data_IF_719822748571
#
_entry.id   IF_719822748571
#
_cell.length_a   1.000
_cell.length_b   1.000
_cell.length_c   1.000
_cell.angle_alpha   90.00
_cell.angle_beta   90.00
_cell.angle_gamma   90.00
#
_symmetry.space_group_name_H-M   'P 1'
#
loop_
_entity.id
_entity.type
_entity.pdbx_description
1 polymer ?
#
# COMPACT_ATOMS: atom_id res chain seq x y z
N UNK A 1 1.55 -18.82 11.95
CA UNK A 1 1.52 -18.18 10.91
C UNK A 1 1.89 -16.92 10.45
N UNK A 2 2.67 -16.52 9.55
CA UNK A 2 3.93 -15.41 9.16
C UNK A 2 2.39 -14.00 9.09
N UNK A 3 3.17 -13.12 9.39
CA UNK A 3 1.87 -11.83 9.16
C UNK A 3 1.85 -11.75 7.84
N UNK A 4 2.49 -11.40 6.76
CA UNK A 4 1.92 -11.38 5.26
C UNK A 4 0.55 -12.35 5.33
N UNK A 5 0.80 -13.63 5.60
CA UNK A 5 -0.77 -14.83 5.67
C UNK A 5 -1.64 -14.47 6.51
N UNK A 6 -1.78 -14.12 7.60
CA UNK A 6 -2.58 -12.88 8.61
C UNK A 6 -2.77 -12.20 7.85
N UNK A 7 -2.20 -10.93 7.10
CA UNK A 7 -2.81 -9.71 5.99
C UNK A 7 -3.90 -9.90 5.51
N UNK A 8 -3.21 -10.77 4.39
CA UNK A 8 -4.38 -11.48 3.11
C UNK A 8 -5.71 -12.23 4.24
N UNK A 9 -5.25 -13.07 5.09
CA UNK A 9 -6.76 -13.81 5.35
C UNK A 9 -7.73 -12.93 6.44
N UNK A 10 -6.98 -12.06 7.16
CA UNK A 10 -7.91 -11.32 8.36
C UNK A 10 -7.22 -9.74 8.46
N UNK A 11 -5.99 -8.99 8.04
CA UNK A 11 -5.48 -8.36 8.93
C UNK A 11 -5.74 -6.88 7.43
N UNK A 12 -4.89 -6.22 7.05
CA UNK A 12 -5.20 -5.25 6.01
C UNK A 12 -5.57 -5.63 4.96
N UNK A 13 -4.71 -6.24 4.38
CA UNK A 13 -4.89 -6.41 2.96
C UNK A 13 -5.51 -8.09 2.86
N UNK A 14 -6.97 -7.93 4.02
CA UNK A 14 -8.12 -8.92 3.95
C UNK A 14 -8.62 -8.91 1.77
N UNK A 15 -8.69 -10.09 1.59
CA UNK A 15 -8.81 -10.18 0.48
C UNK A 15 -10.21 -10.45 -0.27
N UNK A 16 -11.17 -9.92 1.10
CA UNK A 16 -12.65 -10.09 0.86
C UNK A 16 -13.01 -8.42 0.87
N UNK A 17 -11.96 -8.01 1.52
CA UNK A 17 -12.20 -6.56 2.09
C UNK A 17 -11.74 -5.33 1.18
N UNK A 18 -10.54 -5.90 1.20
CA UNK A 18 -9.46 -4.62 0.42
C UNK A 18 -10.12 -4.87 -0.94
N UNK A 19 -10.04 -5.50 -1.55
CA UNK A 19 -10.44 -5.43 -2.90
C UNK A 19 -11.76 -4.52 -3.38
N UNK A 20 -12.67 -4.75 -2.44
CA UNK A 20 -13.73 -4.24 -2.30
C UNK A 20 -13.63 -2.48 -2.36
N UNK A 21 -12.70 -2.01 -1.24
CA UNK A 21 -12.09 -0.84 -1.14
C UNK A 21 -11.09 -0.06 -2.32
N UNK A 22 -10.56 -1.06 -3.14
CA UNK A 22 -9.47 -0.55 -4.14
C UNK A 22 -10.92 -0.32 -5.26
N UNK A 23 -11.76 -1.39 -5.70
CA UNK A 23 -12.72 -1.08 -6.45
C UNK A 23 -13.66 0.18 -6.05
N UNK A 24 -14.39 0.34 -4.90
CA UNK A 24 -14.74 2.14 -4.10
C UNK A 24 -13.69 3.35 -4.80
N UNK A 25 -12.23 2.87 -4.15
CA UNK A 25 -11.42 3.86 -4.65
C UNK A 25 -11.69 5.18 -6.11
N UNK A 26 -10.91 3.40 -7.03
CA UNK A 26 -11.04 3.57 -8.35
C UNK A 26 -12.30 4.48 -8.81
N UNK A 27 -13.22 3.87 -8.92
CA UNK A 27 -14.76 4.50 -8.86
C UNK A 27 -14.55 5.79 -8.53
N UNK A 28 -14.29 6.42 -7.52
CA UNK A 28 -14.35 7.75 -6.95
C UNK A 28 -13.39 8.58 -7.89
N UNK A 29 -12.20 8.08 -7.75
CA UNK A 29 -10.92 8.61 -9.05
C UNK A 29 -11.14 9.06 -10.06
N UNK A 30 -11.70 7.50 -10.96
CA UNK A 30 -11.74 7.78 -12.20
C UNK A 30 -12.79 6.93 -12.84
N UNK A 31 -13.61 7.13 -12.64
CA UNK A 31 -14.94 6.23 -12.67
C UNK A 31 -14.86 4.91 -12.96
N UNK A 32 -16.17 4.32 -12.97
CA UNK A 32 -16.75 2.55 -12.83
C UNK A 32 -15.42 1.98 -13.83
N UNK A 33 -14.57 0.92 -13.26
CA UNK A 33 -14.06 0.30 -13.90
C UNK A 33 -14.54 -0.64 -14.88
N UNK A 34 -14.84 -0.47 -15.97
CA UNK A 34 -15.72 -1.04 -16.95
C UNK A 34 -14.67 -2.65 -17.78
N UNK A 35 -13.33 -2.14 -17.56
CA UNK A 35 -12.04 -2.45 -17.72
C UNK A 35 -12.03 -3.92 -16.85
N UNK A 36 -12.38 -5.81 -16.97
CA UNK A 36 -12.51 -6.92 -16.26
C UNK A 36 -11.17 -6.86 -15.91
N UNK A 37 -9.72 -6.66 -16.75
CA UNK A 37 -8.24 -6.65 -16.13
C UNK A 37 -8.35 -5.74 -14.73
N UNK A 38 -8.62 -4.35 -14.80
CA UNK A 38 -8.80 -3.91 -13.44
C UNK A 38 -9.51 -4.53 -12.36
N UNK A 39 -10.51 -5.81 -12.61
CA UNK A 39 -10.66 -6.30 -11.24
C UNK A 39 -9.80 -7.30 -10.88
N UNK A 40 -9.42 -8.01 -11.82
CA UNK A 40 -8.27 -9.05 -11.76
C UNK A 40 -7.19 -8.33 -10.74
N UNK A 41 -6.55 -7.24 -11.30
CA UNK A 41 -5.65 -6.36 -10.47
C UNK A 41 -5.89 -5.99 -9.51
N UNK A 42 -7.22 -5.72 -8.74
CA UNK A 42 -7.44 -5.34 -7.15
C UNK A 42 -7.24 -6.46 -6.50
N UNK A 43 -7.70 -7.72 -7.23
CA UNK A 43 -8.09 -8.73 -6.49
C UNK A 43 -6.30 -9.59 -6.17
N UNK A 44 -5.46 -9.55 -7.61
CA UNK A 44 -4.05 -10.20 -7.15
C UNK A 44 -2.81 -8.94 -6.23
N UNK A 45 -3.14 -7.86 -6.70
CA UNK A 45 -2.05 -7.08 -6.28
C UNK A 45 -0.86 -7.16 -5.33
N UNK A 46 -1.47 -7.34 -4.63
CA UNK A 46 -1.27 -7.71 -2.83
C UNK A 46 -1.07 -9.05 -2.46
N UNK A 47 -1.74 -10.16 -3.05
CA UNK A 47 -1.63 -11.59 -2.47
C UNK A 47 0.00 -12.00 -2.12
N UNK A 48 1.33 -11.12 -3.21
CA UNK A 48 2.25 -11.90 -2.93
C UNK A 48 2.91 -11.61 -1.34
N UNK A 49 1.76 -10.99 -0.86
CA UNK A 49 2.20 -10.97 1.21
C UNK A 49 2.05 -12.51 1.32
N UNK A 50 1.24 -13.12 0.79
CA UNK A 50 1.49 -15.02 1.34
C UNK A 50 2.53 -15.35 1.64
N UNK A 51 3.22 -15.62 3.06
CA UNK A 51 3.96 -16.00 3.34
C UNK A 51 5.40 -15.57 3.76
N UNK A 52 4.67 -14.10 3.57
CA UNK A 52 5.68 -13.04 4.25
C UNK A 52 6.00 -12.66 5.53
N UNK A 53 7.46 -13.08 6.40
CA UNK A 53 7.64 -12.96 7.44
C UNK A 53 7.18 -11.17 8.17
N UNK A 54 7.11 -10.34 7.43
CA UNK A 54 7.24 -8.79 7.40
C UNK A 54 6.70 -8.27 6.48
N UNK A 55 5.66 -7.00 6.74
CA UNK A 55 5.10 -6.12 5.95
C UNK A 55 6.01 -4.91 4.78
N UNK A 56 6.75 -4.26 5.63
CA UNK A 56 7.51 -3.75 5.40
C UNK A 56 8.94 -3.71 5.51
N UNK A 57 9.35 -4.85 6.01
CA UNK A 57 10.94 -5.66 5.60
C UNK A 57 10.78 -5.85 4.16
N UNK A 58 12.75 -6.14 3.68
CA UNK A 58 12.88 -6.57 2.54
C UNK A 58 12.13 -7.49 1.84
N UNK A 59 11.42 -8.26 2.66
CA UNK A 59 10.77 -9.83 1.87
C UNK A 59 9.44 -9.01 1.64
N UNK A 60 9.00 -8.21 2.36
CA UNK A 60 7.92 -7.67 2.50
C UNK A 60 7.54 -6.69 1.00
N UNK A 61 8.60 -5.88 0.89
CA UNK A 61 8.22 -5.29 0.04
C UNK A 61 8.33 -5.89 -1.72
N UNK A 62 8.60 -7.16 -1.79
CA UNK A 62 8.76 -7.78 -2.88
C UNK A 62 6.90 -8.36 -3.27
N UNK A 63 6.41 -8.48 -2.59
CA UNK A 63 4.75 -8.55 -2.63
C UNK A 63 4.17 -8.12 -4.28
N UNK A 64 4.77 -7.21 -4.17
CA UNK A 64 3.67 -6.80 -5.74
C UNK A 64 4.54 -7.82 -6.80
N UNK A 65 5.51 -8.65 -6.85
CA UNK A 65 5.94 -9.72 -7.94
C UNK A 65 4.72 -10.53 -8.28
N UNK A 66 4.05 -11.24 -6.86
CA UNK A 66 3.56 -12.02 -7.41
C UNK A 66 2.04 -11.90 -8.14
N UNK A 67 1.73 -10.90 -8.00
CA UNK A 67 0.32 -9.48 -8.49
C UNK A 67 1.08 -9.48 -10.19
N UNK A 68 2.14 -8.71 -10.14
CA UNK A 68 2.74 -8.25 -11.30
C UNK A 68 2.79 -9.42 -12.24
N UNK A 69 3.27 -10.66 -11.92
CA UNK A 69 3.53 -12.20 -12.60
C UNK A 69 1.92 -12.30 -12.93
N UNK A 70 1.45 -12.71 -12.59
CA UNK A 70 0.26 -13.18 -13.11
C UNK A 70 -0.59 -12.23 -13.93
N UNK A 71 -0.63 -10.87 -13.83
CA UNK A 71 -1.28 -9.68 -14.45
C UNK A 71 -0.36 -9.81 -15.88
N UNK A 72 0.85 -10.08 -15.62
CA UNK A 72 1.30 -9.84 -16.80
C UNK A 72 1.58 -11.48 -17.69
N UNK A 73 0.97 -12.68 -17.20
CA UNK A 73 0.74 -13.78 -17.62
C UNK A 73 -0.40 -13.74 -18.53
N UNK A 74 -1.21 -12.80 -17.52
CA UNK A 74 -2.91 -13.15 -18.02
C UNK A 74 -3.30 -12.30 -19.38
N UNK A 75 -2.69 -10.78 -19.13
CA UNK A 75 -3.10 -9.37 -20.19
C UNK A 75 -1.32 -8.68 -20.79
N UNK A 76 -0.30 -9.64 -20.33
CA UNK A 76 0.85 -8.81 -21.11
C UNK A 76 1.78 -7.90 -20.21
N UNK A 77 2.90 -7.57 -20.44
CA UNK A 77 3.59 -6.54 -19.71
C UNK A 77 3.14 -5.54 -19.25
N UNK A 78 2.28 -4.48 -19.97
CA UNK A 78 2.04 -3.61 -19.42
C UNK A 78 0.72 -3.73 -18.01
N UNK A 79 0.32 -4.92 -18.03
CA UNK A 79 -1.00 -5.06 -17.07
C UNK A 79 0.07 -5.62 -15.92
N UNK A 80 1.10 -6.43 -15.93
CA UNK A 80 2.30 -6.99 -14.90
C UNK A 80 2.92 -5.48 -14.25
N UNK A 81 3.73 -4.83 -15.44
CA UNK A 81 4.08 -3.30 -14.80
C UNK A 81 2.79 -2.33 -14.03
N UNK A 82 1.54 -2.32 -14.78
CA UNK A 82 0.67 -2.03 -13.85
C UNK A 82 0.24 -2.09 -12.84
N UNK A 83 0.26 -3.16 -12.09
CA UNK A 83 0.10 -4.09 -10.79
C UNK A 83 1.36 -4.11 -10.47
N UNK A 84 2.41 -4.00 -11.08
CA UNK A 84 4.01 -4.13 -10.23
C UNK A 84 4.07 -2.66 -9.05
N UNK A 85 3.65 -1.59 -10.15
CA UNK A 85 4.33 -0.42 -9.32
C UNK A 85 2.98 0.44 -8.82
N UNK A 86 2.30 -1.11 -8.35
CA UNK A 86 1.26 -0.12 -7.15
C UNK A 86 1.99 0.22 -5.82
N UNK A 87 3.01 0.24 -5.52
CA UNK A 87 3.84 0.00 -4.38
C UNK A 87 4.89 1.76 -4.78
N UNK A 88 4.82 2.41 -4.24
CA UNK A 88 5.39 3.63 -4.26
C UNK A 88 7.26 3.40 -4.64
N UNK A 89 7.54 2.82 -3.49
CA UNK A 89 8.68 2.69 -3.36
C UNK A 89 9.84 1.58 -4.38
N UNK A 90 8.62 0.64 -4.68
CA UNK A 90 9.44 -0.37 -5.79
C UNK A 90 9.32 0.59 -7.36
N UNK A 91 8.48 1.57 -7.25
CA UNK A 91 8.02 2.02 -8.60
C UNK A 91 9.34 3.40 -8.78
N UNK A 92 9.62 3.68 -7.16
CA UNK A 92 11.21 4.90 -7.10
C UNK A 92 12.26 3.45 -7.38
N UNK A 93 12.19 2.26 -7.12
CA UNK A 93 13.60 1.54 -7.18
C UNK A 93 13.57 1.42 -9.01
N UNK A 94 12.72 1.26 -9.73
CA UNK A 94 12.82 1.47 -10.88
C UNK A 94 12.75 2.24 -11.64
N UNK A 95 13.22 3.51 -10.92
CA UNK A 95 12.74 4.87 -12.02
C UNK A 95 11.47 4.98 -12.72
N UNK A 96 10.19 4.65 -11.94
CA UNK A 96 9.17 4.26 -12.89
C UNK A 96 8.31 5.34 -11.82
N UNK A 97 7.06 5.63 -12.35
CA UNK A 97 5.48 6.61 -11.92
C UNK A 97 5.21 5.16 -11.17
N UNK A 98 4.59 5.65 -10.18
CA UNK A 98 3.48 5.32 -9.83
C UNK A 98 2.44 4.54 -10.61
N UNK A 99 1.51 3.29 -10.49
CA UNK A 99 0.40 3.15 -11.48
C UNK A 99 -0.77 3.94 -11.13
N UNK A 100 -1.73 4.22 -11.58
CA UNK A 100 -3.01 4.42 -10.57
C UNK A 100 -3.32 3.04 -10.06
N UNK A 101 -3.21 2.29 -9.86
CA UNK A 101 -3.33 1.35 -8.90
C UNK A 101 -2.82 1.75 -7.40
N UNK A 102 -1.57 2.18 -7.44
CA UNK A 102 -1.07 2.94 -6.48
C UNK A 102 -2.44 3.85 -5.99
N UNK A 103 -2.42 4.63 -6.57
CA UNK A 103 -3.53 6.37 -6.10
C UNK A 103 -4.83 5.32 -5.41
N UNK A 104 -5.17 4.20 -6.14
CA UNK A 104 -6.29 3.90 -5.75
C UNK A 104 -6.19 3.35 -4.38
N UNK A 105 -5.51 2.02 -4.33
CA UNK A 105 -4.93 1.50 -3.11
C UNK A 105 -4.77 2.51 -1.99
N UNK A 106 -3.67 3.69 -2.43
CA UNK A 106 -3.59 4.45 -1.06
C UNK A 106 -4.94 5.19 -0.83
N UNK A 107 -5.84 5.28 -1.28
CA UNK A 107 -7.27 6.08 -1.00
C UNK A 107 -7.72 4.60 -0.39
N UNK A 108 -8.09 3.30 -1.18
CA UNK A 108 -8.95 2.16 -0.42
C UNK A 108 -8.36 2.60 1.36
N UNK A 109 -7.14 2.26 1.48
CA UNK A 109 -6.62 2.24 3.17
C UNK A 109 -7.78 3.49 3.70
N UNK A 110 -7.29 5.26 2.92
CA UNK A 110 -7.92 6.08 3.99
C UNK A 110 -9.62 6.21 3.87
N UNK A 111 -10.47 5.45 2.82
CA UNK A 111 -11.88 5.28 2.67
C UNK A 111 -12.36 4.42 3.74
N UNK A 112 -11.23 3.24 4.42
CA UNK A 112 -11.51 2.15 5.36
C UNK A 112 -11.94 3.02 6.84
N UNK A 113 -12.79 2.41 7.73
CA UNK A 113 -13.51 2.70 8.90
C UNK A 113 -12.26 2.89 9.95
N UNK A 114 -12.00 3.67 10.51
CA UNK A 114 -10.38 3.68 11.42
C UNK A 114 -10.63 2.62 12.55
N UNK A 115 -11.83 2.58 13.20
CA UNK A 115 -11.87 1.51 14.05
C UNK A 115 -11.40 -0.24 13.51
N UNK A 116 -11.87 -0.33 11.95
CA UNK A 116 -12.25 -1.60 11.53
C UNK A 116 -10.74 -1.91 11.60
N UNK A 117 -9.82 -1.05 10.43
CA UNK A 117 -8.43 -1.17 10.20
C UNK A 117 -8.04 -1.63 11.18
N UNK A 118 -7.92 -0.68 12.74
CA UNK A 118 -7.03 -0.62 13.95
C UNK A 118 -7.27 -2.36 14.37
N UNK A 119 -8.54 -3.09 14.58
CA UNK A 119 -8.83 -4.20 14.77
C UNK A 119 -8.12 -5.30 13.80
N UNK A 120 -8.36 -4.91 12.74
CA UNK A 120 -7.67 -6.08 11.31
C UNK A 120 -6.00 -5.96 11.67
N UNK A 121 -5.74 -4.93 11.47
CA UNK A 121 -3.50 -4.51 11.77
C UNK A 121 -3.62 -5.08 12.99
N UNK A 122 -4.05 -4.44 14.70
CA UNK A 122 -3.66 -5.60 15.67
C UNK A 122 -3.69 -7.11 15.73
N UNK A 123 -5.32 -7.80 14.82
CA UNK A 123 -5.03 -9.38 14.86
C UNK A 123 -4.07 -9.81 14.43
N UNK A 124 -3.58 -9.41 13.17
CA UNK A 124 -2.70 -9.31 12.16
C UNK A 124 -1.25 -9.29 12.59
N UNK A 125 -1.26 -8.78 13.35
CA UNK A 125 -0.26 -8.05 14.21
C UNK A 125 0.68 -6.88 13.50
N UNK A 126 0.11 -6.69 12.14
CA UNK A 126 0.95 -5.54 11.24
C UNK A 126 1.30 -4.18 12.33
N UNK A 127 0.06 -3.91 12.89
CA UNK A 127 0.45 -2.40 13.64
C UNK A 127 1.49 -2.58 14.48
N UNK A 128 2.28 -3.50 15.17
CA UNK A 128 3.63 -3.41 16.01
C UNK A 128 4.59 -3.66 15.16
N UNK A 129 4.82 -3.63 13.71
CA UNK A 129 5.64 -3.48 12.95
C UNK A 129 5.14 -1.96 12.44
N UNK A 130 4.37 -1.77 11.93
CA UNK A 130 3.89 -0.23 11.32
C UNK A 130 4.67 0.78 12.10
N UNK A 131 3.92 0.76 13.67
CA UNK A 131 4.29 1.52 14.82
C UNK A 131 5.76 1.24 14.82
N UNK A 132 6.11 0.16 14.93
CA UNK A 132 7.36 -0.17 15.65
C UNK A 132 8.43 0.80 14.35
N UNK A 133 8.33 0.45 13.26
CA UNK A 133 9.26 1.48 12.19
C UNK A 133 9.34 2.61 12.32
N UNK A 134 7.99 3.12 12.85
CA UNK A 134 7.59 4.79 12.92
C UNK A 134 8.58 5.02 14.01
N UNK A 135 8.72 4.36 15.25
CA UNK A 135 9.22 4.59 16.20
C UNK A 135 10.97 4.85 16.22
N UNK A 136 11.25 3.60 16.12
CA UNK A 136 12.61 3.53 15.50
C UNK A 136 13.18 4.28 14.54
N UNK A 137 12.46 4.69 14.09
CA UNK A 137 13.31 6.12 13.28
C UNK A 137 12.99 7.25 13.87
N UNK A 138 11.65 7.92 14.47
CA UNK A 138 12.15 9.08 14.82
C UNK A 138 13.41 9.20 16.22
N UNK A 139 13.71 8.34 16.94
CA UNK A 139 14.48 8.16 17.49
C UNK A 139 16.34 8.27 16.53
N UNK A 140 16.22 8.18 15.16
CA UNK A 140 18.30 8.33 14.69
C UNK A 140 18.11 8.92 13.69
N UNK A 141 18.44 10.24 13.82
CA UNK A 141 18.89 11.20 13.05
C UNK A 141 19.67 11.15 11.53
N UNK A 142 19.37 10.26 11.01
CA UNK A 142 19.38 9.53 9.74
C UNK A 142 19.08 10.14 8.43
N UNK A 143 19.25 10.02 7.74
CA UNK A 143 18.85 11.49 6.42
C UNK A 143 17.05 10.56 5.82
N UNK A 144 16.73 11.69 5.49
CA UNK A 144 15.01 11.36 4.92
C UNK A 144 14.45 9.85 4.72
N UNK A 145 13.89 9.25 5.37
CA UNK A 145 13.44 7.97 5.06
C UNK A 145 11.65 7.73 5.19
N UNK A 146 11.33 6.53 4.69
CA UNK A 146 9.96 6.30 3.83
C UNK A 146 8.90 7.00 4.41
N UNK A 147 9.08 6.89 6.06
CA UNK A 147 8.34 7.97 7.12
C UNK A 147 8.77 9.33 7.78
N UNK A 148 9.59 9.67 7.42
CA UNK A 148 9.49 10.89 7.80
C UNK A 148 9.17 12.50 7.42
N UNK A 149 8.74 12.42 6.71
CA UNK A 149 8.33 13.12 5.37
C UNK A 149 6.52 12.68 5.72
N UNK A 150 5.72 12.27 6.78
CA UNK A 150 4.70 11.81 7.00
C UNK A 150 4.75 12.33 8.38
N UNK A 151 5.46 13.05 9.41
CA UNK A 151 5.30 13.85 10.47
C UNK A 151 4.17 12.81 11.28
N UNK A 152 4.44 12.05 11.91
CA UNK A 152 3.10 10.86 11.94
C UNK A 152 3.50 11.40 13.85
N UNK A 153 1.75 10.92 14.62
CA UNK A 153 1.48 11.23 15.51
C UNK A 153 1.31 9.77 16.23
N UNK A 154 2.27 9.97 16.91
CA UNK A 154 2.51 8.07 17.49
C UNK A 154 1.85 8.21 19.20
N UNK A 155 1.42 9.14 19.58
CA UNK A 155 0.63 9.11 21.08
C UNK A 155 -0.33 8.08 21.04
N UNK A 156 -0.70 7.42 19.92
CA UNK A 156 -1.88 6.10 20.05
C UNK A 156 -1.91 5.53 18.53
N UNK A 157 -2.25 4.38 18.81
CA UNK A 157 -3.00 3.70 17.44
C UNK A 157 -3.76 4.40 16.54
N UNK A 158 -4.56 5.30 17.25
CA UNK A 158 -5.78 6.14 16.39
C UNK A 158 -5.43 7.18 15.36
N UNK A 159 -4.40 8.21 16.86
CA UNK A 159 -3.76 8.98 16.25
C UNK A 159 -2.59 8.74 14.99
N UNK A 160 -1.89 7.77 15.37
CA UNK A 160 -1.09 7.38 14.65
C UNK A 160 -1.72 6.81 12.87
N UNK A 161 -2.88 6.64 12.70
CA UNK A 161 -3.06 5.80 11.68
C UNK A 161 -4.41 7.52 11.23
N UNK A 162 -5.07 8.00 12.28
CA UNK A 162 -5.18 9.52 11.25
C UNK A 162 -3.85 10.16 10.82
N UNK A 163 -2.75 9.96 11.45
CA UNK A 163 -1.81 10.70 10.69
C UNK A 163 -1.67 9.91 9.27
N UNK A 164 -0.72 8.94 9.05
CA UNK A 164 -1.04 8.54 7.80
C UNK A 164 -2.18 8.87 7.10
N UNK A 165 -3.39 8.16 7.24
CA UNK A 165 -4.23 8.82 6.50
C UNK A 165 -4.22 10.24 5.95
N UNK A 166 -4.41 11.49 6.58
CA UNK A 166 -3.97 12.56 6.60
C UNK A 166 -2.86 13.17 5.20
N UNK A 167 -1.55 12.60 5.98
CA UNK A 167 -0.54 12.40 4.68
C UNK A 167 -0.67 11.49 3.27
N UNK A 168 -1.35 10.38 3.34
CA UNK A 168 -1.91 9.98 2.02
C UNK A 168 -2.88 10.14 1.46
N UNK A 169 -4.07 11.59 1.60
CA UNK A 169 -4.68 11.89 1.41
C UNK A 169 -4.05 13.43 0.52
N UNK A 170 -3.45 13.59 1.17
CA UNK A 170 -2.29 15.03 0.40
C UNK A 170 -1.66 14.31 -0.18
N UNK A 171 -0.58 13.80 -0.52
CA UNK A 171 0.15 12.62 -1.39
C UNK A 171 -0.85 12.32 -2.61
N UNK A 172 -2.02 11.61 -2.51
CA UNK A 172 -3.17 11.38 -3.60
C UNK A 172 -3.32 12.57 -4.29
N UNK A 173 -3.59 13.71 -3.49
CA UNK A 173 -4.26 14.91 -4.19
C UNK A 173 -3.00 15.34 -5.16
N UNK A 174 -1.57 15.10 -4.71
CA UNK A 174 -0.49 15.92 -5.09
C UNK A 174 -0.29 15.07 -6.61
N UNK A 175 -0.63 13.37 -6.52
CA UNK A 175 -0.13 12.71 -7.28
C UNK A 175 -1.25 11.92 -8.40
N UNK A 176 -2.73 12.40 -8.07
CA UNK A 176 -3.84 11.87 -8.86
C UNK A 176 -3.44 12.18 -10.46
N UNK A 177 -3.04 13.13 -10.96
CA UNK A 177 -3.15 13.73 -12.28
C UNK A 177 -1.38 12.97 -12.77
N UNK A 178 -0.88 11.82 -12.25
CA UNK A 178 0.47 11.18 -12.67
C UNK A 178 1.50 12.48 -13.02
N UNK A 179 1.53 13.70 -11.76
CA UNK A 179 2.66 14.21 -11.43
C UNK A 179 3.92 13.23 -11.23
N UNK A 180 4.65 13.56 -10.89
CA UNK A 180 6.50 12.95 -10.44
C UNK A 180 5.97 12.78 -8.87
N UNK A 181 6.12 11.56 -8.09
CA UNK A 181 6.07 11.41 -6.74
C UNK A 181 7.72 11.76 -6.25
N UNK A 182 7.20 13.23 -5.80
CA UNK A 182 8.84 13.50 -5.20
C UNK A 182 8.52 13.36 -3.95
N UNK A 183 7.61 13.09 -2.91
CA UNK A 183 7.70 12.81 -1.50
C UNK A 183 8.10 11.43 -1.11
N UNK A 184 7.97 10.56 -2.08
CA UNK A 184 8.68 9.31 -1.83
C UNK A 184 10.41 9.29 -1.71
N UNK A 185 10.74 8.87 -0.35
CA UNK A 185 12.71 9.05 -0.81
C UNK A 185 12.91 8.04 -1.80
N UNK A 186 14.06 8.06 -2.38
CA UNK A 186 14.89 7.17 -3.17
C UNK A 186 15.31 5.98 -1.99
N UNK A 187 14.96 4.80 -1.89
CA UNK A 187 15.88 3.88 -1.32
C UNK A 187 16.93 3.88 -1.94
N UNK A 188 18.22 4.19 -0.81
CA UNK A 188 19.45 4.44 -1.21
C UNK A 188 19.52 2.57 -1.47
#
# INVERSE_FOLDING_TARGET
MKVGTKSILFGVHFFLWHPILVFIAWWKLYGFPYDPRLWVSFIVHDLGYWGKPNMDGEEGETHVELGAKVMEYLFGKEWGDFSRYHSRFYAKKDNKRPSKLCIADKLAMCLEPTWFYLLRASLSGEIHEYMGNAIKRQDKGEPLTKYESMNLNLNSKRAWFSSCKSYMLRWIDEHKDGREDTWTPKTT
#
